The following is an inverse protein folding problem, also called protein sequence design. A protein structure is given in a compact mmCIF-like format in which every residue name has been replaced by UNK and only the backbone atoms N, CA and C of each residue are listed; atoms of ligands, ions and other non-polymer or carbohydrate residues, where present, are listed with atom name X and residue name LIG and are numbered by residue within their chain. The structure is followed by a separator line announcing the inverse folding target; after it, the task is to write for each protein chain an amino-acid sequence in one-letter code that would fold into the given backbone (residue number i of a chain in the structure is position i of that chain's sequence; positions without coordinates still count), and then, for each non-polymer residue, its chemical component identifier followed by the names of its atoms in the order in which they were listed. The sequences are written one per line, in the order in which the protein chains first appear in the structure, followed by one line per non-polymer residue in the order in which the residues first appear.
data_IF_725937853825
#
_entry.id   IF_725937853825
#
_cell.length_a   1.000
_cell.length_b   1.000
_cell.length_c   1.000
_cell.angle_alpha   90.00
_cell.angle_beta   90.00
_cell.angle_gamma   90.00
#
_symmetry.space_group_name_H-M   'P 1'
#
loop_
_entity.id
_entity.type
_entity.pdbx_description
1 polymer ?
#
# COMPACT_ATOMS: atom_id res chain seq x y z
N UNK A 1 11.23 -13.66 14.82
CA UNK A 1 10.25 -14.23 13.74
C UNK A 1 9.89 -14.90 12.41
N UNK A 2 9.19 -15.72 11.94
CA UNK A 2 9.46 -16.93 11.34
C UNK A 2 9.50 -16.74 9.62
N UNK A 3 10.23 -16.16 9.13
CA UNK A 3 10.88 -15.91 7.87
C UNK A 3 13.00 -14.77 8.20
N UNK A 4 13.29 -15.16 7.57
CA UNK A 4 14.95 -14.02 7.69
C UNK A 4 14.95 -13.16 6.97
N UNK A 5 14.23 -12.94 5.87
CA UNK A 5 13.88 -11.49 5.53
C UNK A 5 13.31 -10.91 6.19
N UNK A 6 13.82 -9.35 5.78
CA UNK A 6 12.70 -8.13 6.71
C UNK A 6 11.10 -8.23 6.43
N UNK A 7 10.50 -7.88 6.93
CA UNK A 7 8.41 -7.63 7.18
C UNK A 7 8.19 -6.14 7.66
N UNK A 8 7.13 -5.55 6.99
CA UNK A 8 6.79 -4.46 7.00
C UNK A 8 5.85 -4.31 8.54
N UNK A 9 6.42 -3.15 9.17
CA UNK A 9 5.91 -3.03 10.68
C UNK A 9 4.52 -1.88 10.30
N UNK A 10 3.30 -2.62 10.58
CA UNK A 10 2.22 -2.20 10.28
C UNK A 10 1.92 -0.94 11.38
N UNK A 11 2.02 -1.31 12.39
CA UNK A 11 1.38 -1.11 13.64
C UNK A 11 2.97 0.49 13.57
N UNK A 12 2.36 1.85 13.28
CA UNK A 12 3.66 2.59 13.46
C UNK A 12 2.94 3.82 13.96
N UNK A 13 3.75 4.85 14.16
CA UNK A 13 3.53 5.81 15.54
C UNK A 13 2.99 6.72 14.49
N UNK A 14 3.66 7.21 12.94
CA UNK A 14 3.24 7.86 12.33
C UNK A 14 2.36 7.71 10.70
N UNK A 15 1.38 8.32 10.55
CA UNK A 15 0.35 8.14 9.63
C UNK A 15 0.70 7.68 8.34
N UNK A 16 1.69 6.85 7.89
CA UNK A 16 1.58 6.29 7.05
C UNK A 16 0.72 5.06 6.57
N UNK A 17 0.73 4.39 7.54
CA UNK A 17 -0.13 2.93 7.12
C UNK A 17 -1.37 3.36 8.43
N UNK A 18 -2.47 4.57 8.93
CA UNK A 18 -3.54 4.76 9.36
C UNK A 18 -4.35 4.16 8.47
N UNK A 19 -4.22 4.56 6.91
CA UNK A 19 -5.65 3.65 5.94
C UNK A 19 -4.56 2.93 5.30
N UNK A 20 -4.63 1.39 5.01
CA UNK A 20 -3.91 0.44 4.20
C UNK A 20 -4.79 -0.25 3.13
N UNK A 21 -4.53 -0.05 2.14
CA UNK A 21 -5.66 -1.17 1.32
C UNK A 21 -4.65 -1.94 0.56
N UNK A 22 -5.11 -3.33 0.23
CA UNK A 22 -3.77 -4.41 0.04
C UNK A 22 -4.53 -4.34 -1.25
N UNK A 23 -3.35 -4.36 -2.24
CA UNK A 23 -3.57 -5.16 -3.41
C UNK A 23 -3.94 -6.34 -3.81
N UNK A 24 -4.06 -6.58 -4.98
CA UNK A 24 -4.18 -8.15 -5.14
C UNK A 24 -2.94 -8.40 -5.76
N UNK A 25 -1.75 -7.21 -6.28
CA UNK A 25 -0.37 -7.73 -6.96
C UNK A 25 0.06 -8.84 -6.18
N UNK A 26 -0.22 -8.82 -4.72
CA UNK A 26 0.52 -9.74 -3.50
C UNK A 26 0.21 -10.73 -3.69
N UNK A 27 -0.99 -11.09 -4.37
CA UNK A 27 -1.72 -12.83 -4.34
C UNK A 27 -1.47 -12.70 -6.00
N UNK A 28 -2.19 -12.34 -7.35
CA UNK A 28 -1.92 -12.38 -8.24
C UNK A 28 -0.41 -12.78 -9.03
N UNK A 29 0.19 -11.35 -8.61
CA UNK A 29 1.44 -10.85 -9.22
C UNK A 29 2.66 -11.56 -8.35
N UNK A 30 2.58 -12.22 -7.68
CA UNK A 30 3.54 -13.24 -6.62
C UNK A 30 4.76 -13.50 -7.02
N UNK A 31 5.75 -13.02 -7.57
CA UNK A 31 7.23 -13.50 -7.93
C UNK A 31 8.47 -13.52 -7.37
N UNK A 32 9.54 -14.76 -7.41
CA UNK A 32 10.58 -14.43 -6.33
C UNK A 32 11.23 -13.40 -6.29
N UNK A 33 11.89 -12.23 -6.18
CA UNK A 33 12.77 -11.37 -6.76
C UNK A 33 12.12 -10.32 -7.02
N UNK A 34 10.50 -9.96 -7.58
CA UNK A 34 9.77 -8.93 -7.38
C UNK A 34 9.33 -7.82 -6.57
N UNK A 35 9.99 -8.42 -5.26
CA UNK A 35 8.92 -7.58 -4.22
C UNK A 35 7.47 -8.07 -4.03
N UNK A 36 7.02 -7.82 -2.54
CA UNK A 36 5.83 -7.94 -2.25
C UNK A 36 5.87 -6.82 -1.42
N UNK A 37 4.47 -7.13 -0.87
CA UNK A 37 3.93 -6.20 0.48
C UNK A 37 3.71 -4.70 -0.45
N UNK A 38 3.17 -5.06 -1.48
CA UNK A 38 2.62 -3.66 -2.39
C UNK A 38 1.50 -3.24 -2.03
N UNK A 39 1.38 -2.01 -1.06
CA UNK A 39 0.04 -1.46 -0.57
C UNK A 39 -0.36 0.06 -1.03
N UNK A 40 -1.62 0.21 -1.04
CA UNK A 40 -2.22 1.63 -1.35
C UNK A 40 -2.00 2.69 0.22
N UNK A 41 -1.41 3.46 0.42
CA UNK A 41 -1.61 3.71 1.74
C UNK A 41 -1.04 5.43 1.50
N UNK A 42 -1.16 6.02 2.93
CA UNK A 42 -1.08 7.31 2.68
C UNK A 42 0.32 8.07 2.81
N UNK A 43 0.84 9.03 2.04
CA UNK A 43 2.42 9.61 1.71
C UNK A 43 2.64 10.22 3.17
N UNK A 44 4.02 9.98 2.81
CA UNK A 44 4.73 10.64 4.06
C UNK A 44 4.53 12.33 4.08
N UNK A 45 4.53 13.04 4.94
CA UNK A 45 5.00 14.75 4.36
C UNK A 45 6.36 14.76 3.57
N UNK A 46 6.16 16.06 2.51
CA UNK A 46 7.20 15.88 1.29
C UNK A 46 6.88 14.60 0.01
N UNK A 47 6.63 13.64 0.21
CA UNK A 47 6.17 12.60 -0.75
C UNK A 47 7.33 12.10 -1.28
N UNK A 48 7.98 11.64 -0.21
CA UNK A 48 8.99 11.13 -0.29
C UNK A 48 8.59 9.62 -1.49
N UNK A 49 9.63 9.51 -2.28
CA UNK A 49 9.86 8.13 -3.04
C UNK A 49 9.75 6.85 -2.46
N UNK A 50 8.51 5.71 -2.99
CA UNK A 50 8.01 4.46 -2.02
C UNK A 50 9.23 3.70 -2.94
N UNK A 51 9.51 2.03 -2.20
CA UNK A 51 9.92 1.39 -2.59
C UNK A 51 8.66 0.57 -3.67
N UNK A 52 7.92 0.33 -3.81
CA UNK A 52 7.02 0.12 -4.77
C UNK A 52 5.70 0.17 -4.47
N UNK A 53 5.48 0.92 -2.87
CA UNK A 53 3.95 1.25 -2.92
C UNK A 53 3.08 2.48 -3.63
N UNK A 54 2.03 2.58 -3.83
CA UNK A 54 1.30 3.90 -3.71
C UNK A 54 0.71 4.39 -3.01
N UNK A 55 1.53 5.88 -2.66
CA UNK A 55 1.33 6.30 -1.70
C UNK A 55 0.29 7.95 -2.37
N UNK A 56 -0.82 8.37 -1.92
CA UNK A 56 -1.40 9.48 -1.84
C UNK A 56 -1.84 10.45 -0.40
N UNK A 57 -2.35 11.81 -0.80
CA UNK A 57 -2.90 12.14 0.34
C UNK A 57 -4.32 11.85 1.19
N UNK A 58 -3.93 12.08 2.05
CA UNK A 58 -5.65 11.51 2.57
C UNK A 58 -6.50 12.70 2.33
N UNK A 59 -6.36 13.46 2.23
CA UNK A 59 -7.99 13.87 1.03
C UNK A 59 -8.20 13.18 -0.19
N UNK A 60 -7.48 12.69 -0.99
CA UNK A 60 -7.45 11.83 -1.58
C UNK A 60 -7.58 10.59 -1.58
N UNK A 61 -7.68 9.71 -0.31
CA UNK A 61 -7.34 8.38 -0.01
C UNK A 61 -8.90 8.56 0.72
N UNK A 62 -9.41 9.63 0.69
CA UNK A 62 -11.09 10.00 1.68
C UNK A 62 -11.86 9.67 0.64
N UNK A 63 -11.81 10.45 -0.66
CA UNK A 63 -12.39 10.40 -1.81
C UNK A 63 -12.49 9.00 -2.76
N UNK A 64 -11.01 8.37 -2.40
CA UNK A 64 -11.59 7.10 -3.67
C UNK A 64 -12.06 6.31 -2.40
N UNK A 65 -11.79 6.25 -1.33
CA UNK A 65 -12.29 4.81 -0.60
C UNK A 65 -14.01 5.44 -0.40
N UNK A 66 -14.69 6.03 0.11
CA UNK A 66 -15.88 6.92 -0.75
C UNK A 66 -16.45 6.27 -1.96
N UNK A 67 -15.87 5.80 -3.37
CA UNK A 67 -16.35 5.06 -4.26
C UNK A 67 -15.88 3.56 -4.65
N UNK A 68 -15.01 2.80 -3.69
CA UNK A 68 -14.71 1.72 -3.21
C UNK A 68 -15.80 0.92 -2.94
N UNK A 69 -16.21 -0.11 -4.11
CA UNK A 69 -17.18 -1.03 -3.58
C UNK A 69 -16.55 -2.38 -3.83
N UNK A 70 -17.16 -3.79 -3.83
CA UNK A 70 -16.80 -5.19 -4.21
C UNK A 70 -16.80 -5.14 -5.93
N UNK A 71 -15.68 -5.70 -6.22
CA UNK A 71 -15.18 -5.61 -7.85
C UNK A 71 -14.51 -4.56 -7.77
N UNK A 72 -14.53 -3.11 -7.51
CA UNK A 72 -13.99 -2.00 -7.92
C UNK A 72 -12.34 -2.52 -8.10
N UNK A 73 -11.67 -2.21 -9.10
CA UNK A 73 -10.79 -1.97 -9.43
C UNK A 73 -9.39 -0.46 -9.44
N UNK A 74 -8.18 -1.01 -8.84
CA UNK A 74 -7.51 0.37 -8.90
C UNK A 74 -6.01 -0.06 -9.88
N UNK A 75 -6.30 1.14 -11.26
CA UNK A 75 -5.14 0.45 -12.02
C UNK A 75 -3.97 1.73 -11.91
N UNK A 76 -2.76 1.60 -11.62
CA UNK A 76 -1.60 1.80 -11.71
C UNK A 76 -0.76 1.70 -12.94
N UNK A 77 -0.17 2.92 -13.66
CA UNK A 77 -0.13 2.97 -14.99
C UNK A 77 1.47 3.46 -14.76
#
# INVERSE_FOLDING_TARGET
MPYPKSAETMWRADPLYDVVVILDWNLTRRSQGRGSAIFFHLARPGFLPTEGCVAIRLGDMRKILQRLRRGAAIEVR
#
